data_IF_775737980216
#
_entry.id   IF_775737980216
#
_cell.length_a   1.000
_cell.length_b   1.000
_cell.length_c   1.000
_cell.angle_alpha   90.00
_cell.angle_beta   90.00
_cell.angle_gamma   90.00
#
_symmetry.space_group_name_H-M   'P 1'
#
loop_
_entity.id
_entity.type
_entity.pdbx_description
1 polymer ?
#
# COMPACT_ATOMS: atom_id res chain seq x y z
N UNK A 1 8.27 -10.07 -14.08
CA UNK A 1 7.82 -8.63 -14.33
C UNK A 1 9.11 -8.06 -13.25
N UNK A 2 9.53 -6.59 -13.07
CA UNK A 2 10.31 -6.62 -12.46
C UNK A 2 9.76 -6.74 -10.83
N UNK A 3 10.93 -7.24 -9.40
CA UNK A 3 10.43 -7.42 -8.34
C UNK A 3 9.63 -6.03 -7.49
N UNK A 4 9.02 -6.19 -6.67
CA UNK A 4 8.34 -5.31 -6.17
C UNK A 4 9.32 -4.60 -5.02
N UNK A 5 9.53 -3.41 -5.53
CA UNK A 5 10.22 -2.34 -4.34
C UNK A 5 9.72 -1.89 -3.13
N UNK A 6 10.19 -2.17 -2.01
CA UNK A 6 9.29 -2.31 -1.28
C UNK A 6 10.29 -2.40 0.48
N UNK A 7 10.52 -2.41 1.67
CA UNK A 7 11.10 -2.81 3.02
C UNK A 7 9.60 -3.01 3.57
N UNK A 8 9.55 -4.19 4.36
CA UNK A 8 8.95 -4.65 5.25
C UNK A 8 8.97 -3.99 6.92
N UNK A 9 10.20 -3.56 7.04
CA UNK A 9 9.97 -2.70 8.07
C UNK A 9 9.69 -1.30 7.93
N UNK A 10 9.65 -0.72 6.75
CA UNK A 10 9.43 0.72 6.64
C UNK A 10 7.99 0.29 6.46
N UNK A 11 6.93 -0.25 6.29
CA UNK A 11 5.26 -0.55 6.29
C UNK A 11 5.20 -0.78 8.00
N UNK A 12 5.86 -1.42 8.92
CA UNK A 12 5.62 -1.70 9.99
C UNK A 12 5.30 -0.38 10.48
N UNK A 13 6.54 0.13 10.53
CA UNK A 13 6.95 1.76 10.67
C UNK A 13 5.70 2.97 10.91
N UNK A 14 4.99 2.72 9.64
CA UNK A 14 4.35 3.51 9.03
C UNK A 14 2.82 2.76 10.04
N UNK A 15 2.34 1.88 9.62
CA UNK A 15 0.83 0.72 9.63
C UNK A 15 1.09 0.67 11.15
N UNK A 16 1.84 0.55 11.77
CA UNK A 16 1.76 0.25 13.46
C UNK A 16 1.53 -1.21 14.06
N UNK A 17 1.64 -1.92 12.90
CA UNK A 17 1.14 -3.34 13.20
C UNK A 17 2.14 -4.58 12.24
N UNK A 18 2.50 -5.85 13.21
CA UNK A 18 2.84 -6.66 12.49
C UNK A 18 1.74 -7.52 11.15
N UNK A 19 2.93 -7.97 9.91
CA UNK A 19 1.85 -8.46 8.95
C UNK A 19 1.65 -10.20 9.45
N UNK A 20 0.44 -10.84 9.47
CA UNK A 20 0.28 -11.72 9.05
C UNK A 20 0.35 -12.64 7.99
N UNK A 21 1.49 -13.72 7.94
CA UNK A 21 1.82 -14.55 6.79
C UNK A 21 1.03 -15.48 6.12
N UNK A 22 0.64 -16.06 5.21
CA UNK A 22 0.32 -17.22 4.90
C UNK A 22 1.43 -18.40 5.32
N UNK A 23 0.97 -20.23 4.79
CA UNK A 23 1.75 -21.08 5.04
C UNK A 23 3.19 -20.71 4.76
N UNK A 24 3.30 -20.04 3.31
CA UNK A 24 4.17 -20.04 2.41
C UNK A 24 5.13 -18.80 2.07
N UNK A 25 4.78 -17.77 3.51
CA UNK A 25 4.97 -16.75 3.31
C UNK A 25 5.41 -15.97 2.01
N UNK A 26 4.41 -16.00 1.09
CA UNK A 26 4.08 -15.58 -0.07
C UNK A 26 3.98 -14.40 -0.57
N UNK A 27 2.99 -14.26 1.15
CA UNK A 27 2.26 -12.55 1.52
C UNK A 27 2.50 -12.12 2.73
N UNK A 28 1.71 -11.15 2.40
CA UNK A 28 2.65 -9.72 4.00
C UNK A 28 0.89 -9.32 3.70
N UNK A 29 0.30 -10.02 4.89
CA UNK A 29 -1.04 -8.84 5.51
C UNK A 29 -1.26 -8.44 6.82
N UNK A 30 -1.21 -6.86 6.30
CA UNK A 30 -1.42 -5.62 7.30
C UNK A 30 -3.51 -5.78 7.75
N UNK A 31 -3.64 -5.69 8.93
CA UNK A 31 -4.65 -5.37 9.33
C UNK A 31 -4.90 -3.97 10.29
N UNK A 32 -5.38 -3.26 9.91
CA UNK A 32 -5.29 -2.03 10.54
C UNK A 32 -7.12 -1.92 11.33
N UNK A 33 -7.75 -1.99 12.37
CA UNK A 33 -8.75 -1.67 13.39
C UNK A 33 -8.98 -0.48 13.53
N UNK A 34 -9.75 1.03 13.62
CA UNK A 34 -10.08 1.99 13.93
C UNK A 34 -11.56 1.68 14.32
N UNK A 35 -12.12 2.27 15.12
CA UNK A 35 -13.29 1.80 15.59
C UNK A 35 -13.90 0.40 14.56
N UNK A 36 -15.34 1.41 13.66
CA UNK A 36 -15.76 -0.19 13.07
C UNK A 36 -15.27 -0.26 11.80
N UNK A 37 -14.27 0.25 11.76
CA UNK A 37 -13.45 0.28 9.92
C UNK A 37 -11.98 -0.31 10.26
N UNK A 38 -12.07 -1.25 9.23
CA UNK A 38 -11.09 -2.45 9.20
C UNK A 38 -9.89 -2.31 7.99
N UNK A 39 -8.95 -2.09 7.74
CA UNK A 39 -7.85 -1.68 6.65
C UNK A 39 -7.05 -3.31 6.56
N UNK A 40 -7.56 -3.76 5.84
CA UNK A 40 -6.55 -5.31 5.34
C UNK A 40 -5.56 -4.59 4.10
N UNK A 41 -4.26 -4.71 3.96
CA UNK A 41 -3.24 -4.27 3.45
C UNK A 41 -2.73 -5.81 2.42
N UNK A 42 -2.94 -6.22 2.20
CA UNK A 42 -2.08 -7.07 1.42
C UNK A 42 -0.95 -6.92 0.26
N UNK A 43 0.44 -7.39 0.47
CA UNK A 43 1.19 -7.58 -0.48
C UNK A 43 1.72 -9.15 -0.62
N UNK A 44 1.97 -9.04 -2.12
CA UNK A 44 2.06 -10.55 -2.78
C UNK A 44 3.70 -10.12 -3.19
N UNK A 45 4.44 -10.58 -2.49
CA UNK A 45 5.93 -9.84 -3.06
C UNK A 45 6.50 -10.39 -4.29
N UNK A 46 6.44 -11.70 -4.32
CA UNK A 46 6.66 -12.01 -5.64
C UNK A 46 6.00 -12.05 -7.14
N UNK A 47 4.58 -11.76 -7.14
CA UNK A 47 3.43 -11.03 -8.08
C UNK A 47 3.89 -9.75 -8.48
N UNK A 48 4.40 -9.11 -7.26
CA UNK A 48 4.05 -7.39 -7.34
C UNK A 48 2.52 -7.38 -7.23
N UNK A 49 2.18 -7.62 -6.61
CA UNK A 49 0.54 -7.26 -6.54
C UNK A 49 0.63 -6.62 -5.14
N UNK A 50 -0.76 -5.80 -5.04
CA UNK A 50 -1.08 -4.97 -3.77
C UNK A 50 -2.41 -4.74 -4.06
N UNK A 51 -3.00 -5.39 -2.74
CA UNK A 51 -4.28 -5.55 -2.77
C UNK A 51 -4.52 -4.25 -1.26
N UNK A 52 -5.97 -3.38 -1.05
CA UNK A 52 -6.53 -3.10 -0.42
C UNK A 52 -7.67 -3.60 -0.36
N UNK A 53 -8.32 -3.43 1.05
CA UNK A 53 -9.46 -3.72 1.13
C UNK A 53 -9.85 -2.71 2.64
N UNK A 54 -11.10 -2.12 2.55
CA UNK A 54 -11.68 -1.53 3.75
C UNK A 54 -12.84 -2.00 4.05
N UNK A 55 -12.96 -2.43 5.25
CA UNK A 55 -14.11 -3.22 5.92
C UNK A 55 -15.42 -2.21 6.71
N UNK A 56 -16.06 -2.38 7.14
CA UNK A 56 -17.26 -1.84 8.03
C UNK A 56 -17.50 -3.41 8.80
N UNK A 57 -17.60 -3.28 10.14
CA UNK A 57 -17.75 -4.16 10.81
C UNK A 57 -19.39 -4.70 10.48
N UNK A 58 -20.25 -4.12 10.47
CA UNK A 58 -21.71 -4.42 9.77
C UNK A 58 -22.32 -5.19 8.39
N UNK A 59 -21.49 -4.84 7.88
CA UNK A 59 -21.16 -4.86 6.25
C UNK A 59 -20.97 -6.51 5.74
N UNK A 60 -21.44 -7.04 4.72
CA UNK A 60 -21.27 -8.77 4.26
C UNK A 60 -19.68 -8.18 3.51
N UNK A 61 -19.65 -7.25 3.25
CA UNK A 61 -18.39 -6.91 1.69
C UNK A 61 -17.69 -5.73 2.09
N UNK A 62 -16.48 -5.67 1.79
CA UNK A 62 -15.81 -4.47 1.99
C UNK A 62 -16.02 -3.46 0.89
N UNK A 63 -15.89 -2.05 1.64
CA UNK A 63 -16.29 -1.06 1.26
C UNK A 63 -15.40 -0.52 0.07
N UNK A 64 -14.14 -0.91 0.27
CA UNK A 64 -13.51 -0.46 -0.91
C UNK A 64 -12.27 -1.78 -0.97
N UNK A 65 -12.77 -2.38 -2.40
CA UNK A 65 -11.78 -3.32 -2.93
C UNK A 65 -11.01 -2.79 -3.76
N UNK A 66 -9.54 -2.71 -3.57
CA UNK A 66 -8.73 -2.08 -4.87
C UNK A 66 -7.36 -2.90 -5.04
N UNK A 67 -7.06 -3.47 -6.22
CA UNK A 67 -5.62 -4.33 -6.59
C UNK A 67 -5.10 -3.28 -7.76
N UNK A 68 -3.73 -3.41 -7.48
CA UNK A 68 -2.71 -2.41 -7.77
C UNK A 68 -1.76 -3.91 -8.44
N UNK A 69 -2.12 -4.39 -9.72
CA UNK A 69 -0.87 -5.08 -10.25
C UNK A 69 0.12 -5.36 -10.87
N UNK A 70 1.16 -5.45 -10.40
CA UNK A 70 2.81 -5.13 -11.05
C UNK A 70 2.96 -4.10 -10.87
N UNK A 71 3.13 -3.53 -9.27
CA UNK A 71 2.81 -2.42 -8.51
C UNK A 71 4.69 -1.93 -8.66
N UNK A 72 5.35 -1.58 -9.25
CA UNK A 72 6.87 -1.65 -9.38
C UNK A 72 7.29 -0.83 -7.63
N UNK A 73 6.07 -0.43 -6.54
CA UNK A 73 7.00 -0.18 -5.26
C UNK A 73 5.99 0.52 -4.49
N UNK A 74 6.34 0.26 -3.19
CA UNK A 74 5.70 0.89 -2.35
C UNK A 74 6.83 1.63 -1.48
N UNK A 75 6.63 3.22 -1.59
CA UNK A 75 7.26 4.26 -1.18
C UNK A 75 6.93 4.54 0.10
N UNK A 76 7.65 5.04 1.68
CA UNK A 76 7.16 5.27 2.85
C UNK A 76 7.46 7.10 2.42
N UNK A 77 6.45 8.01 2.81
CA UNK A 77 6.99 8.89 2.66
C UNK A 77 6.42 10.05 4.38
N UNK A 78 7.33 10.91 4.70
CA UNK A 78 6.96 11.60 5.77
C UNK A 78 7.28 13.09 5.54
N UNK A 79 6.09 13.67 5.22
CA UNK A 79 6.32 15.17 4.78
C UNK A 79 5.27 15.92 5.82
N UNK A 80 5.03 17.26 5.62
CA UNK A 80 4.29 17.96 6.32
C UNK A 80 2.81 17.65 6.51
N UNK A 81 2.28 16.54 5.37
CA UNK A 81 1.11 15.93 5.07
C UNK A 81 1.17 15.18 6.05
N UNK A 82 2.09 14.36 6.93
CA UNK A 82 1.91 13.62 7.79
C UNK A 82 2.71 11.91 7.66
N UNK A 83 3.00 11.17 7.52
CA UNK A 83 3.28 9.94 7.48
C UNK A 83 2.52 9.06 6.45
N UNK A 84 3.00 8.44 5.12
CA UNK A 84 1.52 7.21 4.69
C UNK A 84 2.57 6.73 3.64
N UNK A 85 1.55 6.01 2.32
CA UNK A 85 2.70 5.05 1.74
C UNK A 85 2.13 5.65 0.47
N UNK A 86 2.88 5.30 -0.42
CA UNK A 86 2.49 5.86 -2.14
C UNK A 86 2.75 4.31 -2.53
N UNK A 87 2.02 3.75 -3.29
CA UNK A 87 1.60 2.53 -4.24
C UNK A 87 1.61 3.06 -5.85
N UNK A 88 3.07 3.19 -6.35
CA UNK A 88 3.04 3.11 -7.69
C UNK A 88 1.90 2.39 -8.64
N UNK A 89 1.33 3.22 -9.72
CA UNK A 89 0.20 2.34 -10.70
C UNK A 89 1.28 1.14 -11.53
N UNK A 90 0.66 0.55 -11.92
CA UNK A 90 1.53 -0.31 -13.03
C UNK A 90 2.16 0.53 -13.76
N UNK A 91 3.46 0.15 -14.92
CA UNK A 91 3.66 0.86 -15.71
C UNK A 91 4.69 2.36 -15.17
N UNK A 92 4.23 2.69 -14.28
CA UNK A 92 4.47 3.64 -13.95
C UNK A 92 6.50 4.44 -14.68
N UNK A 93 6.77 2.83 -14.14
CA UNK A 93 8.14 3.37 -14.78
C UNK A 93 8.67 2.23 -16.26
N UNK A 94 9.23 2.82 -16.99
CA UNK A 94 10.10 2.27 -17.85
C UNK A 94 11.12 1.27 -17.57
N UNK A 95 11.34 0.87 -16.35
CA UNK A 95 12.53 -0.20 -15.88
C UNK A 95 12.11 -0.68 -14.67
N UNK A 96 12.95 -0.91 -13.59
CA UNK A 96 13.44 -1.24 -12.38
C UNK A 96 12.84 0.35 -11.64
N UNK A 97 12.20 -0.32 -10.59
CA UNK A 97 11.92 1.70 -9.94
C UNK A 97 13.26 1.14 -8.46
N UNK A 98 13.82 2.54 -8.47
CA UNK A 98 14.44 1.86 -7.37
C UNK A 98 14.61 2.06 -5.69
N UNK A 99 13.37 2.58 -5.53
CA UNK A 99 12.21 2.59 -4.00
C UNK A 99 12.39 4.17 -3.59
N UNK A 100 13.64 4.86 -4.54
CA UNK A 100 13.67 6.31 -4.01
C UNK A 100 13.12 7.42 -4.95
N UNK A 101 13.00 7.44 -5.77
CA UNK A 101 12.50 8.20 -7.04
C UNK A 101 10.43 8.44 -6.87
N UNK A 102 10.63 9.75 -7.63
CA UNK A 102 9.20 10.22 -7.34
C UNK A 102 8.09 8.81 -7.39
N UNK A 103 7.34 8.30 -7.17
CA UNK A 103 5.99 8.57 -8.26
C UNK A 103 5.26 9.65 -8.47
N UNK A 104 5.19 9.88 -9.66
CA UNK A 104 4.87 10.39 -10.42
C UNK A 104 2.76 10.00 -10.01
N UNK A 105 2.18 9.07 -10.06
CA UNK A 105 0.95 8.76 -9.86
C UNK A 105 0.67 7.62 -9.45
N UNK A 106 -0.57 7.51 -8.38
CA UNK A 106 -0.75 6.46 -7.78
C UNK A 106 -1.75 5.86 -6.79
N UNK A 107 -1.85 5.70 -6.00
CA UNK A 107 -2.93 5.65 -4.70
C UNK A 107 -1.70 5.86 -3.50
N UNK A 108 -2.22 6.90 -2.43
CA UNK A 108 -1.74 6.85 -1.02
C UNK A 108 -2.63 6.35 -0.02
N UNK A 109 -2.25 5.90 1.13
CA UNK A 109 -2.87 5.58 2.12
C UNK A 109 -2.12 6.26 3.64
N UNK A 110 -2.87 6.91 4.58
CA UNK A 110 -2.60 7.10 5.39
C UNK A 110 -3.28 6.15 6.91
N UNK A 111 -3.00 6.16 7.84
CA UNK A 111 -3.27 5.37 8.87
C UNK A 111 -3.21 5.86 10.23
N UNK A 112 -2.62 6.81 10.04
CA UNK A 112 -2.75 8.32 11.39
C UNK A 112 -2.76 9.41 10.88
N UNK A 113 -3.37 10.40 11.34
CA UNK A 113 -4.45 10.49 12.25
C UNK A 113 -6.20 8.86 12.31
N UNK A 114 -5.96 8.74 10.87
CA UNK A 114 -7.20 8.18 10.45
C UNK A 114 -7.25 7.51 9.24
N UNK A 115 -6.98 6.52 8.46
CA UNK A 115 -7.56 5.47 7.45
C UNK A 115 -8.19 6.39 6.76
N UNK A 116 -7.10 6.75 5.82
CA UNK A 116 -7.08 7.92 4.30
C UNK A 116 -6.83 7.29 3.24
N UNK A 117 -7.44 6.98 1.86
CA UNK A 117 -6.67 6.53 0.82
C UNK A 117 -7.27 8.02 -0.48
N UNK A 118 -6.03 8.19 -0.85
CA UNK A 118 -6.14 9.15 -1.88
C UNK A 118 -5.55 8.96 -3.39
N UNK A 119 -6.38 8.69 -4.62
CA UNK A 119 -5.45 8.84 -5.50
C UNK A 119 -4.56 9.83 -5.89
N UNK A 120 -3.40 9.91 -6.25
CA UNK A 120 -2.67 11.18 -6.81
C UNK A 120 -2.28 11.04 -8.06
N UNK A 121 -1.73 11.91 -8.57
CA UNK A 121 -1.27 12.44 -9.67
C UNK A 121 -0.31 13.69 -9.51
N UNK A 122 0.69 13.86 -9.97
CA UNK A 122 1.70 15.12 -10.35
C UNK A 122 1.71 15.21 -11.70
N UNK A 123 0.98 16.46 -11.95
CA UNK A 123 1.64 17.47 -13.53
C UNK A 123 2.38 17.32 -13.64
N UNK A 124 3.35 16.16 -14.75
CA UNK A 124 4.13 17.08 -15.41
C UNK A 124 4.17 18.15 -15.58
N UNK A 125 4.85 19.07 -15.29
CA UNK A 125 5.28 20.39 -16.17
C UNK A 125 6.08 20.68 -17.25
#
# INVERSE_FOLDING_TARGET
>A
MPLLVWDPFDLIGVLGVLPSHDEFETSHRYSIQQGSLRLELTVWQYDSDVEIQLWEASLPNPIIKYTLLGCPGIRVVEDKRGKFLEFAASNTFTGRYDGYSVIPYGLRLWVEPQIFLEPFSYSTA
#
